data_IF_456720160301
#
_entry.id   IF_456720160301
#
_cell.length_a   1.000
_cell.length_b   1.000
_cell.length_c   1.000
_cell.angle_alpha   90.00
_cell.angle_beta   90.00
_cell.angle_gamma   90.00
#
_symmetry.space_group_name_H-M   'P 1'
#
loop_
_entity.id
_entity.type
_entity.pdbx_description
1 polymer ?
#
# COMPACT_ATOMS: atom_id res chain seq x y z
N UNK A 1 -15.09 23.22 -1.71
CA UNK A 1 -13.99 22.47 -1.54
C UNK A 1 -13.16 21.53 -2.61
N UNK A 2 -12.20 21.78 -2.76
CA UNK A 2 -11.43 21.14 -3.86
C UNK A 2 -10.14 20.50 -3.15
N UNK A 3 -10.50 19.19 -3.15
CA UNK A 3 -9.27 18.33 -2.59
C UNK A 3 -8.98 17.26 -3.61
N UNK A 4 -7.32 17.10 -3.80
CA UNK A 4 -6.42 16.14 -3.93
C UNK A 4 -6.44 14.82 -2.94
N UNK A 5 -6.08 13.92 -2.86
CA UNK A 5 -6.34 12.77 -2.53
C UNK A 5 -5.38 11.74 -3.23
N UNK A 6 -4.58 11.72 -2.09
CA UNK A 6 -3.03 10.56 -2.82
C UNK A 6 -2.89 9.64 -1.75
N UNK A 7 -2.19 8.76 -1.59
CA UNK A 7 -1.52 7.54 -0.54
C UNK A 7 -0.36 7.03 -1.42
N UNK A 8 0.94 5.98 -0.78
CA UNK A 8 1.22 4.63 -0.75
C UNK A 8 2.34 5.49 -1.83
N UNK A 9 3.38 6.99 -1.29
CA UNK A 9 3.86 6.90 -1.95
C UNK A 9 5.25 6.31 -2.02
N UNK A 10 6.17 5.71 -1.25
CA UNK A 10 7.29 4.81 -0.52
C UNK A 10 8.31 5.53 -1.44
N UNK A 11 8.14 7.02 -0.69
CA UNK A 11 9.89 7.75 -1.40
C UNK A 11 10.82 6.77 -1.01
N UNK A 12 11.65 6.24 -1.77
CA UNK A 12 13.20 5.68 -1.29
C UNK A 12 12.80 4.54 -2.04
N UNK A 13 12.17 4.02 -2.34
CA UNK A 13 11.65 2.73 -2.77
C UNK A 13 12.79 2.41 -3.59
N UNK A 14 13.19 1.12 -3.38
CA UNK A 14 14.41 0.36 -4.19
C UNK A 14 13.47 -0.80 -5.21
N UNK A 15 13.54 -0.86 -6.24
CA UNK A 15 12.63 -1.81 -7.01
C UNK A 15 13.95 -3.03 -7.77
N UNK A 16 14.29 -3.78 -7.53
CA UNK A 16 14.98 -5.35 -7.72
C UNK A 16 16.23 -4.28 -7.97
N UNK A 17 16.87 -3.46 -7.14
CA UNK A 17 17.79 -2.44 -6.77
C UNK A 17 18.06 -1.32 -7.67
N UNK A 18 16.73 -1.30 -8.05
CA UNK A 18 17.36 0.27 -8.67
C UNK A 18 16.36 1.26 -7.62
N UNK A 19 17.17 2.03 -7.80
CA UNK A 19 16.64 3.62 -7.38
C UNK A 19 15.58 3.81 -7.95
N UNK A 20 14.76 4.91 -7.02
CA UNK A 20 13.17 5.23 -7.83
C UNK A 20 13.34 6.75 -7.87
N UNK A 21 13.90 7.43 -7.59
CA UNK A 21 14.52 8.72 -6.98
C UNK A 21 13.79 9.72 -8.36
N UNK A 22 14.35 9.06 -9.94
CA UNK A 22 14.11 9.86 -10.89
C UNK A 22 12.39 10.25 -10.65
N UNK A 23 11.94 9.00 -10.93
CA UNK A 23 10.24 8.56 -11.22
C UNK A 23 9.45 9.37 -10.09
N UNK A 24 9.70 9.06 -8.44
CA UNK A 24 9.15 9.73 -7.31
C UNK A 24 9.56 11.22 -7.87
N UNK A 25 10.60 12.13 -8.46
CA UNK A 25 10.28 13.77 -8.42
C UNK A 25 9.83 13.73 -9.60
N UNK A 26 9.64 12.74 -10.45
CA UNK A 26 8.51 13.33 -11.48
C UNK A 26 7.00 13.53 -10.99
N UNK A 27 6.77 12.40 -10.49
CA UNK A 27 5.29 12.27 -9.82
C UNK A 27 5.44 13.66 -8.57
N UNK A 28 6.32 14.01 -8.15
CA UNK A 28 6.23 14.82 -6.92
C UNK A 28 5.93 16.46 -7.81
N UNK A 29 6.70 16.81 -8.83
CA UNK A 29 6.69 17.91 -9.91
C UNK A 29 5.30 17.72 -10.58
N UNK A 30 4.61 16.44 -11.18
CA UNK A 30 3.61 16.36 -11.47
C UNK A 30 2.25 17.32 -10.75
N UNK A 31 2.35 16.35 -9.57
CA UNK A 31 1.37 17.20 -8.36
C UNK A 31 1.79 18.31 -8.16
N UNK A 32 2.76 19.57 -7.86
CA UNK A 32 2.73 20.59 -7.45
C UNK A 32 1.72 21.07 -8.97
N UNK A 33 2.22 20.99 -10.16
CA UNK A 33 1.14 21.33 -10.79
C UNK A 33 -0.16 21.49 -10.89
N UNK A 34 -0.60 20.07 -10.65
CA UNK A 34 -1.96 19.50 -11.03
C UNK A 34 -2.52 20.21 -9.36
N UNK A 35 -2.00 20.53 -8.44
CA UNK A 35 -2.53 21.50 -7.07
C UNK A 35 -3.22 22.60 -7.91
N UNK A 36 -1.54 23.53 -8.19
CA UNK A 36 -1.38 24.89 -8.95
C UNK A 36 -2.42 25.08 -9.87
N UNK A 37 -2.88 24.22 -11.23
CA UNK A 37 -3.91 24.14 -12.13
C UNK A 37 -5.39 24.11 -11.86
N UNK A 38 -5.34 23.53 -10.78
CA UNK A 38 -6.96 22.81 -10.61
C UNK A 38 -7.37 23.72 -9.38
N UNK A 39 -6.68 24.82 -8.99
CA UNK A 39 -6.38 26.10 -7.61
C UNK A 39 -7.09 24.45 -6.17
N UNK A 40 -6.42 23.62 -5.91
CA UNK A 40 -6.98 22.77 -4.65
C UNK A 40 -7.10 23.74 -3.89
N UNK A 41 -7.98 23.42 -2.94
CA UNK A 41 -7.81 23.60 -1.41
C UNK A 41 -7.06 22.85 -0.27
N UNK A 42 -7.28 21.32 -0.28
CA UNK A 42 -6.91 20.84 0.55
C UNK A 42 -6.16 19.47 -0.18
N UNK A 43 -5.13 19.06 0.79
CA UNK A 43 -4.19 18.11 -0.25
C UNK A 43 -3.99 16.90 1.03
N UNK A 44 -5.00 15.57 0.45
CA UNK A 44 -4.70 15.00 1.92
C UNK A 44 -3.87 13.63 0.93
N UNK A 45 -2.53 13.33 2.27
CA UNK A 45 -1.63 12.14 1.75
C UNK A 45 -1.85 11.07 2.52
N UNK A 46 -3.09 10.15 2.29
CA UNK A 46 -2.96 8.84 3.23
C UNK A 46 -1.97 7.67 3.51
N UNK A 47 -1.22 8.26 4.05
CA UNK A 47 -0.06 7.31 4.51
C UNK A 47 1.03 6.53 3.80
N UNK A 48 1.78 5.30 4.15
CA UNK A 48 2.64 5.21 3.39
C UNK A 48 3.66 6.61 2.72
N UNK A 49 4.20 7.19 3.26
CA UNK A 49 4.99 8.19 2.57
C UNK A 49 6.03 8.33 2.36
N UNK A 50 6.95 6.92 3.11
CA UNK A 50 8.09 6.49 3.24
C UNK A 50 7.99 5.65 3.24
N UNK A 51 9.41 4.55 2.20
CA UNK A 51 9.51 2.89 2.21
C UNK A 51 9.92 2.34 3.11
N UNK A 52 10.26 2.51 4.16
CA UNK A 52 10.64 2.29 5.22
C UNK A 52 10.76 3.05 6.18
N UNK A 53 10.36 2.80 7.50
CA UNK A 53 10.77 3.75 9.28
C UNK A 53 11.80 4.43 9.36
N UNK A 54 12.94 4.01 8.41
CA UNK A 54 14.16 4.93 8.61
C UNK A 54 14.69 5.35 7.42
N UNK A 55 13.94 6.03 6.41
CA UNK A 55 14.15 6.77 5.23
C UNK A 55 15.65 7.78 4.84
N UNK A 56 16.00 7.18 3.72
CA UNK A 56 17.15 7.84 3.89
C UNK A 56 17.05 9.22 3.49
N UNK A 57 18.36 9.97 3.77
CA UNK A 57 18.40 11.78 3.41
C UNK A 57 18.18 12.38 2.44
N UNK A 58 18.25 11.19 1.08
CA UNK A 58 17.60 11.68 0.10
C UNK A 58 15.55 11.64 -0.21
N UNK A 59 15.51 10.67 0.44
CA UNK A 59 13.82 10.60 0.39
C UNK A 59 13.17 11.78 1.37
N UNK A 60 13.78 11.75 2.28
CA UNK A 60 13.45 13.02 3.05
C UNK A 60 13.71 14.38 2.83
N UNK A 61 14.96 14.68 2.15
CA UNK A 61 15.18 16.10 1.58
C UNK A 61 14.25 16.07 0.17
N UNK A 62 13.81 15.28 -0.29
CA UNK A 62 12.42 14.94 -1.49
C UNK A 62 11.06 15.38 -0.83
N UNK A 63 10.56 14.77 0.53
CA UNK A 63 9.51 14.88 1.12
C UNK A 63 9.77 16.45 1.40
N UNK A 64 9.85 17.01 1.94
CA UNK A 64 10.49 18.30 2.73
C UNK A 64 10.43 19.14 2.00
N UNK A 65 11.43 19.06 0.42
CA UNK A 65 11.41 20.06 -0.57
C UNK A 65 10.34 20.22 -1.49
N UNK A 66 9.66 18.83 -1.86
CA UNK A 66 7.96 18.93 -1.80
C UNK A 66 7.19 20.14 -0.95
N UNK A 67 7.01 19.68 0.12
CA UNK A 67 6.39 20.17 1.03
C UNK A 67 6.33 21.80 1.09
N UNK A 68 7.50 22.15 0.88
CA UNK A 68 7.88 23.82 1.02
C UNK A 68 7.23 23.97 -0.35
N UNK A 69 7.83 23.82 -1.69
CA UNK A 69 7.35 24.32 -2.62
C UNK A 69 5.79 24.27 -3.24
N UNK A 70 5.32 22.96 -2.57
CA UNK A 70 3.57 23.24 -2.76
C UNK A 70 2.75 24.12 -2.07
N UNK A 71 3.43 24.56 -0.82
CA UNK A 71 2.84 25.24 -0.12
C UNK A 71 2.80 26.51 -0.14
N UNK A 72 4.42 27.17 -0.51
CA UNK A 72 4.73 28.13 -0.94
C UNK A 72 3.93 28.90 -2.15
N UNK A 73 4.14 27.59 -3.39
CA UNK A 73 3.35 28.13 -4.50
C UNK A 73 1.76 28.12 -4.39
N UNK A 74 1.09 27.86 -3.31
CA UNK A 74 -0.23 27.93 -2.99
C UNK A 74 -0.26 28.07 -1.13
N UNK A 75 -0.41 29.84 -0.64
CA UNK A 75 -0.34 29.65 0.82
C UNK A 75 -1.90 29.46 1.24
N UNK A 76 -2.73 29.09 0.71
CA UNK A 76 -4.04 28.48 1.09
C UNK A 76 -4.27 27.45 1.24
N UNK A 77 -3.48 26.91 0.43
CA UNK A 77 -3.33 25.08 0.77
C UNK A 77 -2.99 24.84 1.80
N UNK A 78 -4.18 23.85 2.21
CA UNK A 78 -4.18 23.06 3.37
C UNK A 78 -3.32 21.19 3.17
N UNK A 79 -2.64 21.39 3.88
CA UNK A 79 -1.97 20.01 3.40
C UNK A 79 -1.82 19.11 4.53
N UNK A 80 -3.22 17.82 5.23
CA UNK A 80 -2.77 16.61 5.65
C UNK A 80 -2.95 15.17 5.27
N UNK A 81 -1.42 14.92 6.11
CA UNK A 81 -1.05 13.81 6.14
C UNK A 81 -1.04 13.13 7.28
N UNK A 82 -1.32 11.79 7.02
CA UNK A 82 -1.48 10.45 8.18
C UNK A 82 -0.28 9.47 7.89
N UNK A 83 -0.01 9.07 8.86
CA UNK A 83 1.42 7.83 8.57
C UNK A 83 0.43 6.16 8.03
N UNK A 84 1.05 5.73 7.10
CA UNK A 84 0.68 4.28 7.01
C UNK A 84 1.86 3.32 8.05
N UNK A 85 1.59 2.33 7.25
CA UNK A 85 2.18 0.82 7.85
C UNK A 85 4.05 0.80 7.90
N UNK A 86 4.05 1.45 6.65
CA UNK A 86 5.76 1.53 6.04
C UNK A 86 6.51 2.77 6.77
N UNK A 87 5.74 3.37 7.15
CA UNK A 87 6.59 5.12 7.99
C UNK A 87 6.78 5.01 9.44
N UNK A 88 7.54 5.63 9.80
CA UNK A 88 7.73 5.81 11.41
C UNK A 88 6.71 6.69 11.44
N UNK A 89 5.84 6.17 12.44
CA UNK A 89 5.01 7.17 12.74
C UNK A 89 4.65 8.50 13.69
N UNK A 90 5.64 8.58 14.29
CA UNK A 90 6.53 9.01 15.46
C UNK A 90 7.44 9.95 14.97
N UNK A 91 8.17 9.95 14.38
CA UNK A 91 8.93 10.26 13.25
C UNK A 91 8.76 11.42 11.89
N UNK A 92 7.59 10.78 11.42
CA UNK A 92 6.77 11.75 10.52
C UNK A 92 5.88 12.73 11.30
N UNK A 93 5.62 12.63 12.74
CA UNK A 93 4.54 13.45 13.25
C UNK A 93 5.84 14.41 14.15
N UNK A 94 6.96 14.14 14.12
CA UNK A 94 7.59 15.08 15.02
C UNK A 94 8.26 16.54 14.37
N UNK A 95 8.30 16.93 13.53
CA UNK A 95 8.09 18.05 12.88
C UNK A 95 6.95 18.51 12.91
N UNK A 96 6.15 18.36 13.59
CA UNK A 96 4.64 18.91 13.02
C UNK A 96 4.65 20.57 13.55
N UNK A 97 5.38 20.75 14.53
CA UNK A 97 5.48 22.51 15.09
C UNK A 97 6.09 23.29 13.59
N UNK A 98 6.85 22.46 12.97
CA UNK A 98 7.05 23.72 12.43
C UNK A 98 6.72 23.67 10.91
N UNK A 99 5.90 22.07 10.46
CA UNK A 99 4.81 22.17 9.55
C UNK A 99 3.70 22.99 9.49
N UNK A 100 3.41 23.16 10.81
CA UNK A 100 2.27 23.88 10.86
C UNK A 100 2.66 25.76 10.04
N UNK A 101 3.69 25.61 10.03
CA UNK A 101 4.01 27.24 9.46
C UNK A 101 3.36 27.09 8.09
N UNK A 102 3.50 25.81 7.49
CA UNK A 102 3.18 26.02 6.52
C UNK A 102 1.52 25.25 6.47
N UNK A 103 1.27 25.15 6.85
CA UNK A 103 -0.56 25.15 6.80
C UNK A 103 -0.35 23.09 6.71
N UNK A 104 0.54 22.74 7.14
CA UNK A 104 0.52 21.04 7.30
C UNK A 104 0.47 20.56 8.42
N UNK A 105 -0.26 19.58 8.98
CA UNK A 105 -0.86 18.61 9.85
C UNK A 105 -0.30 17.44 9.19
N UNK A 106 0.14 17.03 10.32
CA UNK A 106 0.65 15.38 10.24
C UNK A 106 -0.33 14.98 11.78
N UNK A 107 -1.03 13.89 11.38
CA UNK A 107 -1.42 12.40 12.34
C UNK A 107 -0.48 11.25 12.09
N UNK A 108 0.46 11.22 12.92
CA UNK A 108 1.47 9.80 12.89
C UNK A 108 0.57 8.68 13.81
N UNK A 109 0.99 9.14 15.15
CA UNK A 109 0.45 8.34 16.13
C UNK A 109 -0.81 8.58 16.77
N UNK A 110 -1.92 7.78 17.76
CA UNK A 110 -2.74 7.77 18.02
C UNK A 110 -2.33 8.13 19.79
N UNK A 111 -2.41 9.42 19.79
CA UNK A 111 -2.06 9.76 21.51
C UNK A 111 -3.50 9.92 22.10
N UNK A 112 -2.40 9.45 23.78
CA UNK A 112 -3.32 8.66 24.71
C UNK A 112 -3.47 10.19 25.88
N UNK A 113 -4.50 10.42 26.62
CA UNK A 113 -4.15 11.31 27.67
C UNK A 113 -5.36 11.10 28.52
N UNK A 114 -4.51 11.19 29.69
CA UNK A 114 -5.13 10.55 31.08
C UNK A 114 -5.25 8.82 30.74
N UNK A 115 -4.94 7.79 30.04
CA UNK A 115 -5.13 6.77 29.63
C UNK A 115 -6.23 6.47 28.80
N UNK A 116 -6.74 7.34 28.06
CA UNK A 116 -8.06 7.44 27.22
C UNK A 116 -7.03 8.04 25.84
N UNK A 117 -7.79 7.56 24.72
CA UNK A 117 -7.56 8.00 23.68
C UNK A 117 -8.20 9.25 23.40
N UNK A 118 -7.02 10.07 23.22
CA UNK A 118 -7.30 11.64 22.66
C UNK A 118 -7.27 12.39 21.03
N UNK A 119 -8.90 11.83 21.20
CA UNK A 119 -9.66 12.20 20.10
C UNK A 119 -9.47 13.19 19.37
N UNK A 120 -9.22 14.39 19.89
CA UNK A 120 -9.41 15.83 19.64
C UNK A 120 -8.12 16.03 18.68
N UNK A 121 -7.11 15.58 18.74
CA UNK A 121 -5.52 15.46 18.15
C UNK A 121 -6.18 14.58 16.71
N UNK A 122 -7.00 13.77 16.59
CA UNK A 122 -7.31 13.49 15.22
C UNK A 122 -8.34 14.20 14.47
N UNK A 123 -8.93 15.38 14.91
CA UNK A 123 -9.86 16.11 14.47
C UNK A 123 -9.27 17.50 14.15
N UNK A 124 -9.23 17.12 13.03
CA UNK A 124 -8.55 18.42 12.06
C UNK A 124 -9.06 19.36 11.62
N UNK A 125 -9.65 20.73 11.99
CA UNK A 125 -10.16 22.10 11.32
C UNK A 125 -9.60 22.24 9.65
N UNK A 126 -11.04 22.16 9.37
CA UNK A 126 -10.41 23.09 7.20
C UNK A 126 -10.55 24.04 7.34
N UNK A 127 -9.72 24.84 6.79
CA UNK A 127 -9.53 26.48 6.62
C UNK A 127 -10.83 26.65 5.11
N UNK A 128 -11.09 25.69 4.66
CA UNK A 128 -12.27 25.65 3.63
C UNK A 128 -13.77 25.55 4.43
N UNK A 129 -13.97 25.18 5.79
CA UNK A 129 -14.73 24.78 6.38
C UNK A 129 -14.77 23.25 6.63
N UNK A 130 -15.69 22.56 7.86
CA UNK A 130 -16.01 21.41 8.04
C UNK A 130 -14.39 20.57 8.55
N UNK A 131 -13.92 19.82 8.93
CA UNK A 131 -13.08 19.03 9.85
C UNK A 131 -12.55 17.88 8.73
N UNK A 132 -11.57 17.41 9.14
CA UNK A 132 -10.75 16.04 8.35
C UNK A 132 -10.56 15.32 9.96
N UNK A 133 -10.95 14.27 9.47
CA UNK A 133 -10.69 13.11 10.68
C UNK A 133 -9.82 11.83 10.26
N UNK A 134 -8.33 12.65 11.02
CA UNK A 134 -6.67 12.48 9.97
C UNK A 134 -6.02 11.22 11.05
N UNK A 135 -6.82 9.98 11.03
CA UNK A 135 -6.95 8.84 11.68
C UNK A 135 -5.30 8.07 10.71
N UNK A 136 -4.52 8.01 11.43
CA UNK A 136 -3.36 7.54 11.12
C UNK A 136 -3.21 5.64 10.45
N UNK A 137 -2.38 4.80 10.36
CA UNK A 137 -2.30 3.38 10.68
C UNK A 137 -2.76 3.16 12.06
N UNK A 138 -3.79 1.92 12.12
CA UNK A 138 -3.63 1.85 13.42
C UNK A 138 -3.83 0.20 13.83
N UNK A 139 -2.66 0.22 15.00
CA UNK A 139 -2.19 -1.20 15.55
C UNK A 139 -3.53 -1.72 16.36
N UNK A 140 -3.59 -2.97 16.55
CA UNK A 140 -4.59 -3.46 17.56
C UNK A 140 -4.40 -2.40 19.28
N UNK A 141 -3.60 -2.13 19.52
CA UNK A 141 -3.65 -1.24 20.72
C UNK A 141 -4.18 0.05 20.42
N UNK A 142 -4.09 0.40 19.68
CA UNK A 142 -4.85 1.87 19.16
C UNK A 142 -6.24 1.87 18.78
N UNK A 143 -6.83 1.17 18.72
CA UNK A 143 -8.51 1.35 18.89
C UNK A 143 -9.25 0.89 20.09
N UNK A 144 -10.07 1.37 20.33
CA UNK A 144 -11.30 1.14 21.31
C UNK A 144 -10.86 -0.47 21.73
N UNK A 145 -11.43 -1.10 22.56
CA UNK A 145 -11.77 -2.39 23.32
C UNK A 145 -13.22 -2.84 22.65
N UNK A 146 -13.17 -3.72 21.95
CA UNK A 146 -14.20 -4.00 21.08
C UNK A 146 -14.37 -5.96 21.31
N UNK A 147 -15.20 -6.27 20.16
CA UNK A 147 -15.21 -7.52 20.02
C UNK A 147 -14.08 -8.30 19.25
N UNK A 148 -13.87 -7.68 18.13
CA UNK A 148 -12.47 -7.78 17.14
C UNK A 148 -12.17 -5.99 16.77
N UNK A 149 -10.68 -6.24 16.13
CA UNK A 149 -10.15 -4.79 15.94
C UNK A 149 -10.94 -4.20 14.68
N UNK A 150 -11.96 -4.86 13.58
CA UNK A 150 -12.68 -4.02 13.01
C UNK A 150 -13.71 -3.55 13.50
N UNK A 151 -14.27 -4.21 14.57
CA UNK A 151 -15.08 -3.21 15.67
C UNK A 151 -14.41 -2.24 16.27
N UNK A 152 -13.24 -2.64 17.24
CA UNK A 152 -12.97 -1.35 17.39
C UNK A 152 -12.45 -0.24 16.64
N UNK A 153 -11.88 -0.51 15.15
CA UNK A 153 -11.92 1.03 14.20
C UNK A 153 -12.95 1.78 13.90
N UNK A 154 -14.22 0.96 13.98
CA UNK A 154 -15.74 1.44 13.70
C UNK A 154 -16.21 2.57 15.00
N UNK A 155 -16.05 1.97 16.22
CA UNK A 155 -16.17 2.28 17.57
C UNK A 155 -15.31 4.23 17.27
N UNK A 156 -13.88 4.06 17.17
CA UNK A 156 -13.28 4.81 17.04
C UNK A 156 -13.16 6.09 16.09
N UNK A 157 -13.81 5.83 14.62
CA UNK A 157 -14.52 6.41 13.94
C UNK A 157 -16.08 7.49 13.82
N UNK A 158 -16.33 6.33 14.78
CA UNK A 158 -18.03 7.01 14.63
C UNK A 158 -17.54 8.15 16.28
N UNK A 159 -16.61 7.76 17.06
CA UNK A 159 -16.41 8.40 18.32
C UNK A 159 -15.77 9.62 17.86
N UNK A 160 -14.82 9.83 16.50
CA UNK A 160 -14.53 10.64 16.04
C UNK A 160 -15.64 11.84 15.21
N UNK A 161 -16.47 11.02 14.94
CA UNK A 161 -17.46 11.87 13.78
C UNK A 161 -18.40 12.47 15.06
N UNK A 162 -18.89 11.88 15.86
CA UNK A 162 -19.76 12.04 17.03
C UNK A 162 -19.31 13.46 17.39
N UNK A 163 -17.88 13.64 18.09
CA UNK A 163 -17.01 14.75 18.69
C UNK A 163 -17.46 15.79 18.06
N UNK A 164 -16.57 15.47 16.16
CA UNK A 164 -16.70 16.49 15.18
C UNK A 164 -18.01 17.19 14.93
N UNK A 165 -19.25 16.44 15.09
CA UNK A 165 -20.28 17.15 14.63
C UNK A 165 -20.76 17.95 16.05
N UNK A 166 -20.82 17.33 17.30
CA UNK A 166 -20.57 18.26 18.45
C UNK A 166 -20.04 19.67 18.29
N UNK A 167 -18.71 19.88 17.97
CA UNK A 167 -18.65 21.15 17.84
C UNK A 167 -19.11 21.43 16.40
N UNK A 168 -19.73 21.30 15.80
CA UNK A 168 -20.73 22.12 14.65
C UNK A 168 -20.02 21.66 13.63
N UNK A 169 -18.74 21.11 13.30
CA UNK A 169 -18.19 20.66 11.92
C UNK A 169 -18.91 20.05 11.08
N UNK A 170 -19.27 20.92 9.84
CA UNK A 170 -19.54 20.34 8.34
C UNK A 170 -19.31 21.29 7.07
N UNK A 171 -18.44 20.63 6.17
CA UNK A 171 -18.53 18.64 6.02
C UNK A 171 -17.87 17.72 7.29
N UNK A 172 -17.97 16.87 7.31
CA UNK A 172 -17.21 16.06 7.66
C UNK A 172 -16.17 15.07 6.94
N UNK A 173 -14.90 15.09 6.74
CA UNK A 173 -14.10 14.16 5.59
C UNK A 173 -13.36 13.37 6.78
N UNK A 174 -12.51 11.71 5.88
CA UNK A 174 -12.13 11.02 6.61
C UNK A 174 -11.25 10.56 6.21
N UNK A 175 -9.57 10.30 6.93
CA UNK A 175 -8.37 9.92 6.67
C UNK A 175 -8.43 8.24 7.01
N UNK A 176 -7.60 7.73 6.41
CA UNK A 176 -7.28 6.12 6.97
C UNK A 176 -6.20 5.60 6.43
N UNK A 177 -5.67 4.56 7.04
CA UNK A 177 -4.51 3.79 5.98
C UNK A 177 -5.01 2.65 6.43
N UNK A 178 -5.54 1.42 5.77
CA UNK A 178 -5.80 -0.04 6.66
C UNK A 178 -6.97 -0.45 5.40
N UNK A 179 -6.92 -1.85 5.30
CA UNK A 179 -7.30 -2.72 4.53
C UNK A 179 -8.77 -3.10 4.70
N UNK A 180 -9.93 -2.31 3.81
CA UNK A 180 -11.42 -3.08 4.07
C UNK A 180 -11.53 -4.48 2.99
N UNK A 181 -12.51 -4.71 4.01
CA UNK A 181 -13.01 -6.26 3.64
C UNK A 181 -13.81 -6.13 2.11
N UNK A 182 -12.83 -6.86 0.92
CA UNK A 182 -14.49 -6.63 0.07
C UNK A 182 -13.35 -5.97 -1.29
N UNK A 183 -12.10 -5.46 -0.56
CA UNK A 183 -11.27 -4.55 -1.54
C UNK A 183 -10.87 -5.64 -2.53
N UNK A 184 -10.22 -5.27 -3.56
CA UNK A 184 -8.95 -6.21 -4.22
C UNK A 184 -7.59 -5.76 -3.97
N UNK A 185 -6.81 -6.76 -3.80
CA UNK A 185 -5.44 -6.95 -3.62
C UNK A 185 -4.84 -7.31 -4.51
N UNK A 186 -3.18 -6.69 -4.63
CA UNK A 186 -2.72 -7.87 -5.84
C UNK A 186 -1.94 -8.79 -5.66
N UNK A 187 -2.31 -9.85 -5.88
CA UNK A 187 -1.49 -11.28 -5.51
C UNK A 187 -0.25 -11.40 -5.53
N UNK A 188 0.55 -10.73 -6.09
CA UNK A 188 1.97 -10.63 -6.07
C UNK A 188 2.60 -9.50 -5.10
N UNK A 189 2.01 -8.80 -4.27
CA UNK A 189 2.83 -7.48 -3.47
C UNK A 189 2.57 -8.11 -2.23
N UNK A 190 3.62 -8.48 -2.15
CA UNK A 190 3.82 -8.85 -0.46
C UNK A 190 3.52 -7.77 0.75
N UNK A 191 3.69 -6.81 0.49
CA UNK A 191 2.82 -5.43 0.95
C UNK A 191 2.11 -5.40 1.33
N UNK A 192 1.16 -5.47 0.43
CA UNK A 192 -0.22 -5.79 1.01
C UNK A 192 -0.91 -7.00 1.99
N UNK A 193 -0.24 -7.79 1.36
CA UNK A 193 0.15 -9.00 2.57
C UNK A 193 0.63 -9.10 3.90
N UNK A 194 1.05 -7.51 4.49
CA UNK A 194 1.74 -8.01 5.78
C UNK A 194 0.36 -7.80 7.36
N UNK A 195 -0.46 -8.96 6.49
CA UNK A 195 -1.22 -8.80 7.79
C UNK A 195 -0.50 -9.30 9.31
N UNK A 196 0.15 -8.67 9.89
CA UNK A 196 0.59 -8.37 10.98
C UNK A 196 -0.10 -8.92 12.21
N UNK A 197 -0.51 -10.27 12.81
CA UNK A 197 -1.31 -11.05 13.66
C UNK A 197 -2.87 -11.36 13.05
N UNK A 198 -2.54 -11.63 11.82
CA UNK A 198 -4.07 -12.04 11.66
C UNK A 198 -5.58 -11.44 11.36
N UNK A 199 -4.67 -9.53 11.34
CA UNK A 199 -5.97 -8.77 11.28
C UNK A 199 -6.89 -9.18 10.36
N UNK A 200 -8.32 -9.60 10.03
CA UNK A 200 -8.87 -9.32 9.21
C UNK A 200 -9.52 -7.83 8.61
N UNK A 201 -9.48 -7.93 7.37
CA UNK A 201 -9.98 -6.74 6.75
C UNK A 201 -11.23 -5.63 7.23
N UNK A 202 -11.13 -4.49 7.71
CA UNK A 202 -11.76 -3.70 8.36
C UNK A 202 -13.39 -3.85 7.28
N UNK A 203 -14.51 -4.45 7.92
CA UNK A 203 -15.99 -3.90 7.21
C UNK A 203 -15.73 -2.79 6.59
N UNK A 204 -16.47 -2.50 5.59
CA UNK A 204 -16.29 -1.69 4.64
C UNK A 204 -16.97 -0.17 5.48
N UNK A 205 -18.01 -0.78 6.10
CA UNK A 205 -19.31 -0.15 7.12
C UNK A 205 -18.82 0.87 8.35
N UNK A 206 -17.09 0.32 8.52
CA UNK A 206 -16.78 0.88 9.69
C UNK A 206 -16.88 3.06 9.74
N UNK A 207 -16.82 3.44 8.26
CA UNK A 207 -17.15 4.79 8.76
C UNK A 207 -18.78 5.58 8.50
N UNK A 208 -18.99 6.17 9.34
CA UNK A 208 -20.52 6.75 8.98
C UNK A 208 -20.88 7.25 8.28
N UNK A 209 -22.14 7.12 7.85
CA UNK A 209 -22.51 7.80 6.40
C UNK A 209 -22.81 9.01 6.09
N UNK A 210 -22.64 9.65 7.54
CA UNK A 210 -22.35 10.90 7.29
C UNK A 210 -20.91 12.12 6.96
N UNK A 211 -20.05 11.05 6.54
CA UNK A 211 -18.99 11.57 6.65
C UNK A 211 -18.55 11.40 4.89
N UNK A 212 -18.94 13.00 4.66
CA UNK A 212 -18.96 12.98 2.66
C UNK A 212 -17.95 12.37 2.33
N UNK A 213 -17.16 12.29 2.17
CA UNK A 213 -15.54 11.70 1.64
C UNK A 213 -14.62 10.97 2.76
N UNK A 214 -13.74 9.88 2.51
CA UNK A 214 -13.41 9.02 3.11
C UNK A 214 -11.66 8.86 2.22
N UNK A 215 -10.98 9.31 2.74
CA UNK A 215 -9.18 9.43 1.94
C UNK A 215 -8.86 7.62 2.35
N UNK A 216 -8.37 6.66 1.44
CA UNK A 216 -7.95 5.56 2.24
C UNK A 216 -6.60 5.43 1.57
N UNK A 217 -5.31 4.98 2.16
CA UNK A 217 -4.28 4.31 1.62
C UNK A 217 -4.26 2.90 2.08
N UNK A 218 -2.89 2.14 1.76
CA UNK A 218 -2.44 1.12 2.09
C UNK A 218 -2.82 0.27 0.14
N UNK A 219 -3.71 -0.07 -0.14
CA UNK A 219 -3.92 -0.84 -1.46
C UNK A 219 -3.28 0.33 -2.26
N UNK A 220 -2.75 -0.48 -3.15
CA UNK A 220 -1.89 0.49 -4.25
C UNK A 220 -2.73 0.72 -5.42
N UNK A 221 -3.81 -0.04 -5.65
CA UNK A 221 -4.90 -0.36 -6.50
C UNK A 221 -5.96 0.81 -6.50
N UNK A 222 -5.94 1.53 -7.25
CA UNK A 222 -7.01 2.71 -7.43
C UNK A 222 -8.63 1.88 -6.77
N UNK A 223 -9.02 1.82 -5.85
CA UNK A 223 -10.86 1.54 -6.21
C UNK A 223 -11.51 2.59 -5.17
N UNK A 224 -12.87 1.99 -5.39
CA UNK A 224 -13.85 2.34 -3.74
C UNK A 224 -14.50 1.17 -3.15
N UNK A 225 -14.43 1.44 -1.86
CA UNK A 225 -15.42 0.16 -1.03
C UNK A 225 -16.00 -0.62 -1.80
N UNK A 226 -16.81 -1.71 -1.42
CA UNK A 226 -18.06 -2.40 -1.99
C UNK A 226 -19.21 -1.30 -1.33
N UNK A 227 -20.07 -0.77 -2.64
CA UNK A 227 -21.66 -0.15 -2.00
C UNK A 227 -21.21 1.19 -1.34
N UNK A 228 -19.68 1.33 -1.17
CA UNK A 228 -19.74 3.07 -1.38
C UNK A 228 -18.33 3.95 -1.64
N UNK A 229 -19.00 4.59 -2.56
CA UNK A 229 -17.99 5.14 -3.60
C UNK A 229 -17.72 6.41 -3.14
N UNK A 230 -17.80 6.92 -2.00
CA UNK A 230 -16.68 8.03 -1.32
C UNK A 230 -16.25 7.71 -0.48
N UNK A 231 -16.09 6.25 -0.29
CA UNK A 231 -14.98 5.48 0.68
C UNK A 231 -13.69 4.92 -0.64
N UNK A 232 -12.26 5.63 -0.48
CA UNK A 232 -12.03 5.38 -1.86
C UNK A 232 -10.05 5.30 -1.60
N UNK A 233 -9.74 4.32 -1.78
CA UNK A 233 -7.94 3.98 -2.36
C UNK A 233 -7.90 4.98 -3.64
N UNK A 234 -6.63 6.10 -2.85
CA UNK A 234 -6.47 6.84 -4.29
C UNK A 234 -5.42 5.47 -5.25
N UNK A 235 -4.59 4.62 -4.57
CA UNK A 235 -4.05 3.64 -5.21
C UNK A 235 -2.30 4.41 -5.28
N UNK A 236 -1.34 3.97 -5.48
CA UNK A 236 0.10 3.99 -5.51
C UNK A 236 0.35 5.28 -6.92
N UNK A 237 1.29 5.86 -6.28
CA UNK A 237 1.26 6.64 -8.05
C UNK A 237 2.41 6.14 -9.09
N UNK A 238 3.04 5.07 -8.08
CA UNK A 238 3.89 4.07 -9.06
C UNK A 238 3.79 2.82 -8.96
N UNK A 239 3.75 2.22 -9.66
CA UNK A 239 3.27 0.23 -9.60
C UNK A 239 4.51 -0.28 -8.64
N UNK A 240 4.05 -0.90 -7.44
CA UNK A 240 5.12 -1.58 -6.85
C UNK A 240 5.27 -2.89 -7.18
N UNK A 241 4.78 -3.89 -7.80
CA UNK A 241 4.73 -4.50 -8.60
C UNK A 241 4.43 -5.25 -10.21
N UNK A 242 5.03 -6.15 -10.73
CA UNK A 242 4.51 -6.58 -12.04
C UNK A 242 3.29 -6.46 -12.71
N UNK A 243 2.44 -7.39 -10.90
CA UNK A 243 1.05 -7.61 -11.16
C UNK A 243 0.42 -6.10 -11.34
N UNK A 244 1.25 -4.80 -11.47
CA UNK A 244 -0.16 -3.51 -11.52
C UNK A 244 0.88 -3.15 -12.80
N UNK A 245 1.30 -3.59 -13.80
CA UNK A 245 2.02 -3.27 -14.74
C UNK A 245 0.84 -2.88 -15.79
N UNK A 246 -0.26 -3.16 -15.39
CA UNK A 246 -1.83 -2.59 -16.25
C UNK A 246 -2.51 -1.79 -15.75
N UNK A 247 -2.51 -1.37 -14.39
CA UNK A 247 -2.96 -0.26 -13.42
C UNK A 247 -2.59 0.80 -14.17
N UNK A 248 -3.15 1.56 -14.37
CA UNK A 248 -3.55 3.76 -14.31
C UNK A 248 -2.82 3.66 -13.07
N UNK A 249 -1.97 5.14 -13.01
CA UNK A 249 -1.50 5.40 -11.38
C UNK A 249 -2.54 6.41 -11.86
N UNK A 250 -3.15 7.07 -10.64
CA UNK A 250 -3.64 8.56 -10.70
C UNK A 250 -3.73 8.76 -9.51
N UNK A 251 -4.29 10.36 -9.12
CA UNK A 251 -4.33 10.53 -7.53
C UNK A 251 -6.20 10.79 -8.14
N UNK A 252 -6.77 11.08 -6.62
CA UNK A 252 -8.52 11.14 -6.47
C UNK A 252 -8.66 12.77 -6.40
N UNK A 253 -9.38 13.16 -7.49
CA UNK A 253 -9.80 14.87 -7.36
C UNK A 253 -11.32 14.87 -6.76
N UNK A 254 -11.79 15.17 -5.66
CA UNK A 254 -12.76 15.27 -4.97
C UNK A 254 -13.24 16.74 -4.77
N UNK A 255 -14.79 17.17 -5.23
CA UNK A 255 -15.02 18.18 -5.09
C UNK A 255 -16.52 18.17 -4.19
N UNK A 256 -16.60 18.87 -2.93
CA UNK A 256 -17.60 19.27 -2.48
C UNK A 256 -18.34 20.05 -1.99
N UNK A 257 -19.70 20.09 -2.60
CA UNK A 257 -20.30 21.13 -2.52
C UNK A 257 -21.73 21.12 -1.32
N UNK A 258 -21.87 21.42 -0.62
CA UNK A 258 -22.28 20.87 0.71
C UNK A 258 -22.00 19.35 1.24
N UNK A 259 -23.04 18.32 0.24
CA UNK A 259 -23.35 17.17 0.65
C UNK A 259 -23.19 16.18 -0.55
N UNK A 260 -22.83 17.16 -1.20
CA UNK A 260 -22.41 16.40 -2.70
C UNK A 260 -21.16 16.41 -3.19
N UNK A 261 -20.79 15.19 -3.71
CA UNK A 261 -19.45 14.75 -3.71
C UNK A 261 -19.15 14.23 -5.31
N UNK A 262 -18.52 14.86 -5.97
CA UNK A 262 -18.40 14.75 -7.66
C UNK A 262 -16.74 14.26 -7.26
N UNK A 263 -16.57 13.26 -8.03
CA UNK A 263 -14.73 12.32 -7.55
C UNK A 263 -14.50 12.03 -9.26
N UNK A 264 -13.14 12.81 -9.69
CA UNK A 264 -12.40 12.84 -10.68
C UNK A 264 -11.27 11.90 -10.25
N UNK A 265 -11.13 11.25 -11.36
CA UNK A 265 -9.65 10.43 -11.52
C UNK A 265 -8.54 11.15 -12.44
N UNK A 266 -7.29 11.75 -11.77
CA UNK A 266 -6.25 12.70 -12.51
C UNK A 266 -5.22 11.71 -12.56
N UNK A 267 -5.22 11.14 -14.05
CA UNK A 267 -4.12 10.27 -14.52
C UNK A 267 -2.74 10.76 -14.33
N UNK A 268 -1.55 9.81 -14.07
CA UNK A 268 -0.49 10.05 -13.91
C UNK A 268 0.28 9.23 -14.68
N UNK A 269 1.09 9.95 -16.08
CA UNK A 269 1.77 8.87 -16.85
C UNK A 269 3.28 8.62 -16.06
N UNK A 270 3.04 7.78 -15.81
CA UNK A 270 4.74 7.22 -14.83
C UNK A 270 5.64 7.35 -16.20
N UNK A 271 6.97 7.69 -15.97
CA UNK A 271 7.61 7.56 -16.84
C UNK A 271 8.43 6.45 -16.99
N UNK A 272 8.87 5.50 -15.89
CA UNK A 272 9.73 4.26 -16.22
C UNK A 272 7.97 3.13 -16.20
N UNK A 273 7.75 2.21 -17.36
CA UNK A 273 7.21 1.23 -17.84
C UNK A 273 7.44 -0.04 -16.86
N UNK A 274 6.49 -0.79 -16.57
CA UNK A 274 7.05 -2.42 -16.20
C UNK A 274 6.61 -3.18 -17.57
N UNK A 275 7.21 -4.20 -17.53
CA UNK A 275 7.18 -4.90 -18.87
C UNK A 275 7.12 -5.82 -18.65
N UNK A 276 6.28 -6.99 -18.77
CA UNK A 276 6.08 -8.83 -18.76
C UNK A 276 6.89 -9.60 -19.78
N UNK A 277 7.61 -9.83 -20.25
CA UNK A 277 7.76 -11.17 -21.40
C UNK A 277 7.32 -12.36 -20.99
N UNK A 278 6.73 -12.68 -21.35
CA UNK A 278 6.63 -14.67 -21.12
C UNK A 278 7.08 -15.44 -22.47
N UNK A 279 8.14 -16.50 -22.06
CA UNK A 279 8.58 -17.44 -23.36
C UNK A 279 8.40 -18.77 -22.95
N UNK A 280 8.01 -19.27 -23.95
CA UNK A 280 7.99 -21.02 -23.94
C UNK A 280 9.27 -21.67 -23.76
N UNK A 281 10.83 -21.40 -24.34
CA UNK A 281 11.74 -21.46 -24.20
C UNK A 281 13.23 -19.99 -24.24
N UNK A 282 14.64 -20.32 -24.23
CA UNK A 282 15.54 -19.90 -23.92
C UNK A 282 15.67 -18.86 -25.32
N UNK A 283 15.52 -19.95 -26.62
CA UNK A 283 15.48 -19.69 -28.09
C UNK A 283 14.32 -18.10 -28.15
N UNK A 284 13.00 -18.58 -27.24
CA UNK A 284 12.08 -17.46 -27.95
C UNK A 284 12.19 -16.13 -26.84
N UNK A 285 13.19 -15.93 -26.28
CA UNK A 285 13.90 -14.70 -25.23
C UNK A 285 14.27 -14.09 -26.43
N UNK A 286 15.57 -14.80 -26.83
CA UNK A 286 15.85 -13.96 -27.59
C UNK A 286 15.04 -12.95 -28.77
N UNK A 287 14.18 -13.76 -29.43
CA UNK A 287 13.45 -13.15 -30.54
C UNK A 287 11.99 -12.14 -29.60
N UNK A 288 12.16 -12.55 -28.36
CA UNK A 288 10.89 -11.76 -27.58
C UNK A 288 11.95 -10.47 -27.36
N UNK A 289 13.53 -10.46 -27.28
CA UNK A 289 13.78 -9.20 -26.43
C UNK A 289 14.36 -8.61 -27.93
N UNK A 290 14.27 -8.95 -28.92
CA UNK A 290 14.87 -8.42 -30.34
C UNK A 290 14.21 -6.86 -30.22
N UNK A 291 12.46 -7.01 -30.33
CA UNK A 291 11.62 -5.59 -30.31
C UNK A 291 11.84 -4.62 -29.11
N UNK A 292 12.96 -5.10 -28.16
CA UNK A 292 13.04 -3.88 -27.40
C UNK A 292 13.72 -2.98 -27.76
N UNK A 293 13.16 -1.54 -27.17
CA UNK A 293 13.96 -0.43 -27.65
C UNK A 293 15.80 -0.61 -27.37
N UNK A 294 16.79 -0.16 -28.33
CA UNK A 294 18.35 0.21 -28.33
C UNK A 294 18.39 1.50 -27.64
N UNK A 295 19.74 0.99 -26.93
CA UNK A 295 20.58 2.21 -26.12
C UNK A 295 20.67 2.01 -24.69
N UNK A 296 21.41 3.21 -24.34
CA UNK A 296 21.63 3.16 -22.78
C UNK A 296 20.88 3.13 -22.22
N UNK A 297 20.97 2.71 -21.00
CA UNK A 297 19.51 2.48 -19.72
C UNK A 297 19.65 4.34 -19.24
N UNK A 298 18.70 5.00 -18.63
CA UNK A 298 18.13 5.95 -18.34
C UNK A 298 16.92 6.38 -17.49
N UNK A 299 16.64 7.21 -16.88
CA UNK A 299 15.60 6.72 -16.07
C UNK A 299 14.19 6.74 -16.64
N UNK A 300 14.05 6.65 -18.18
CA UNK A 300 12.48 6.43 -18.61
C UNK A 300 12.71 4.66 -19.10
N UNK A 301 13.92 3.96 -19.09
CA UNK A 301 14.14 3.16 -19.36
C UNK A 301 12.93 2.24 -18.19
N UNK A 302 12.37 0.89 -19.40
CA UNK A 302 11.18 0.15 -18.81
C UNK A 302 11.98 -0.67 -17.85
N UNK A 303 11.33 -1.20 -16.47
CA UNK A 303 11.57 -2.51 -15.68
C UNK A 303 11.00 -3.67 -16.24
N UNK A 304 11.99 -4.42 -16.52
CA UNK A 304 11.79 -5.73 -17.67
C UNK A 304 11.78 -6.70 -16.76
N UNK A 305 10.55 -8.14 -16.57
CA UNK A 305 10.12 -9.01 -15.84
C UNK A 305 10.01 -10.09 -17.09
N UNK A 306 11.58 -11.54 -16.96
CA UNK A 306 11.03 -12.18 -17.91
C UNK A 306 10.69 -13.67 -17.39
N UNK A 307 9.44 -14.30 -17.85
CA UNK A 307 9.09 -15.62 -17.53
C UNK A 307 9.25 -16.74 -18.73
N UNK A 308 10.45 -17.98 -17.76
CA UNK A 308 10.92 -18.45 -19.20
C UNK A 308 10.05 -19.89 -18.79
N UNK A 309 9.17 -20.65 -19.73
CA UNK A 309 8.42 -22.15 -19.57
C UNK A 309 10.22 -23.12 -19.59
N UNK A 310 10.73 -23.95 -18.51
CA UNK A 310 11.83 -24.18 -18.22
C UNK A 310 11.31 -25.66 -17.93
N UNK A 311 12.34 -26.68 -18.67
CA UNK A 311 12.17 -28.32 -18.25
C UNK A 311 12.73 -28.75 -17.13
N UNK A 312 14.07 -28.08 -17.19
CA UNK A 312 15.01 -28.51 -15.94
C UNK A 312 15.45 -26.78 -15.10
N UNK A 313 16.13 -27.07 -14.27
CA UNK A 313 16.94 -25.88 -14.34
C UNK A 313 18.07 -25.41 -14.90
N UNK A 314 18.28 -24.15 -15.24
CA UNK A 314 19.68 -24.29 -16.10
C UNK A 314 19.78 -22.60 -15.33
N UNK A 315 21.64 -22.85 -14.90
CA UNK A 315 22.04 -22.11 -13.97
C UNK A 315 22.39 -21.02 -15.33
N UNK A 316 22.43 -21.27 -15.85
CA UNK A 316 23.16 -20.37 -16.95
C UNK A 316 22.34 -19.55 -17.56
N UNK A 317 20.61 -19.59 -17.21
CA UNK A 317 19.34 -18.81 -17.92
C UNK A 317 19.76 -17.00 -17.76
N UNK A 318 19.86 -16.91 -16.45
CA UNK A 318 20.48 -15.23 -16.80
C UNK A 318 21.24 -14.58 -17.06
N UNK A 319 22.46 -15.49 -17.35
CA UNK A 319 23.62 -15.09 -18.05
C UNK A 319 23.14 -14.99 -19.83
N UNK A 320 22.45 -16.14 -19.89
CA UNK A 320 21.88 -15.82 -22.08
C UNK A 320 21.12 -14.63 -21.86
N UNK A 321 20.02 -14.39 -20.75
CA UNK A 321 19.44 -13.20 -20.79
C UNK A 321 19.71 -11.82 -20.80
N UNK A 322 21.17 -12.10 -20.27
CA UNK A 322 21.77 -10.72 -20.06
C UNK A 322 22.53 -10.32 -21.55
N UNK A 323 23.29 -11.80 -21.62
CA UNK A 323 23.73 -11.21 -22.93
C UNK A 323 23.16 -10.99 -24.20
N UNK A 324 21.96 -11.62 -24.07
CA UNK A 324 20.22 -11.11 -25.43
C UNK A 324 20.19 -9.76 -25.27
N UNK A 325 19.97 -8.94 -23.60
CA UNK A 325 19.68 -7.65 -23.30
C UNK A 325 20.61 -6.42 -23.60
N UNK A 326 22.13 -7.49 -23.98
CA UNK A 326 23.13 -6.57 -24.23
C UNK A 326 23.26 -5.37 -25.22
N UNK A 327 23.00 -4.06 -25.21
CA UNK A 327 22.62 -2.41 -26.07
C UNK A 327 21.28 -1.88 -26.20
N UNK A 328 20.44 -2.85 -24.81
CA UNK A 328 19.01 -2.54 -24.69
C UNK A 328 18.62 -1.90 -24.10
N UNK A 329 18.27 -0.77 -23.88
CA UNK A 329 17.67 0.40 -22.71
C UNK A 329 16.41 0.03 -22.32
N UNK A 330 16.68 -1.24 -21.15
CA UNK A 330 15.16 -1.95 -20.38
C UNK A 330 16.29 -2.08 -19.08
N UNK A 331 15.83 -2.17 -17.86
CA UNK A 331 16.15 -2.82 -16.38
C UNK A 331 15.33 -3.83 -16.09
N UNK A 332 16.36 -5.27 -16.40
CA UNK A 332 15.60 -6.39 -16.31
C UNK A 332 15.52 -6.25 -14.52
N UNK A 333 14.98 -6.50 -13.95
CA UNK A 333 13.95 -6.50 -13.01
C UNK A 333 14.68 -7.90 -12.51
N UNK A 334 13.45 -9.00 -13.07
CA UNK A 334 13.31 -10.19 -12.17
C UNK A 334 13.83 -11.19 -13.71
N UNK A 335 14.01 -12.44 -13.47
CA UNK A 335 14.10 -14.06 -14.51
C UNK A 335 13.00 -14.95 -14.09
N UNK A 336 12.06 -15.41 -14.09
CA UNK A 336 11.17 -16.12 -13.01
C UNK A 336 11.22 -17.65 -14.33
N UNK A 337 11.95 -18.57 -13.67
CA UNK A 337 11.59 -19.82 -14.04
C UNK A 337 10.54 -20.65 -13.58
N UNK A 338 9.44 -20.95 -14.52
CA UNK A 338 8.20 -21.72 -14.44
C UNK A 338 8.37 -23.12 -14.93
N UNK A 339 8.42 -24.39 -14.24
CA UNK A 339 7.78 -25.37 -15.02
C UNK A 339 6.93 -25.95 -15.21
N UNK A 340 6.82 -26.40 -16.71
CA UNK A 340 5.89 -26.66 -17.36
C UNK A 340 4.52 -27.67 -16.63
N UNK A 341 5.00 -28.23 -15.37
CA UNK A 341 4.54 -28.62 -14.47
C UNK A 341 2.90 -28.01 -13.44
N UNK A 342 3.61 -26.77 -13.40
CA UNK A 342 2.69 -25.65 -12.96
C UNK A 342 1.45 -25.34 -13.43
N UNK A 343 1.49 -25.85 -15.19
CA UNK A 343 0.47 -25.74 -15.81
C UNK A 343 -1.25 -26.28 -15.78
N UNK A 344 -0.55 -27.35 -15.64
CA UNK A 344 -1.38 -28.38 -15.06
C UNK A 344 -1.87 -28.80 -14.09
N UNK A 345 -1.84 -27.82 -12.78
CA UNK A 345 -2.23 -27.82 -11.57
C UNK A 345 -3.96 -27.15 -12.02
N UNK A 346 -4.79 -28.01 -12.03
CA UNK A 346 -6.09 -26.87 -12.37
C UNK A 346 -6.49 -26.38 -11.22
N UNK A 347 -6.71 -25.11 -10.88
CA UNK A 347 -7.18 -24.24 -10.17
C UNK A 347 -7.91 -25.03 -8.88
N UNK A 348 -7.16 -25.40 -7.96
CA UNK A 348 -7.54 -25.71 -6.43
C UNK A 348 -7.98 -24.14 -6.34
N UNK A 349 -9.16 -24.10 -5.87
CA UNK A 349 -10.04 -22.75 -5.79
C UNK A 349 -8.71 -22.51 -4.19
N UNK A 350 -8.89 -20.96 -4.77
CA UNK A 350 -8.17 -20.58 -3.13
C UNK A 350 -8.89 -20.81 -2.17
N UNK A 351 -8.41 -21.10 -1.17
CA UNK A 351 -8.61 -21.96 0.04
C UNK A 351 -8.88 -20.13 1.00
N UNK A 352 -10.16 -20.43 1.24
CA UNK A 352 -10.95 -19.63 1.87
C UNK A 352 -10.21 -19.34 3.39
N UNK A 353 -10.64 -18.21 3.91
CA UNK A 353 -10.03 -18.02 5.12
C UNK A 353 -10.37 -18.85 6.24
N UNK A 354 -11.95 -19.36 6.04
CA UNK A 354 -12.90 -20.24 6.85
C UNK A 354 -12.00 -21.35 6.46
N UNK A 355 -12.02 -22.16 5.73
CA UNK A 355 -11.17 -23.25 5.58
C UNK A 355 -9.74 -23.41 5.93
N UNK A 356 -9.08 -22.35 6.14
CA UNK A 356 -7.52 -21.93 6.52
C UNK A 356 -8.25 -21.99 8.32
N UNK A 357 -8.63 -21.36 8.69
CA UNK A 357 -9.09 -21.28 10.41
C UNK A 357 -9.59 -22.94 10.53
N UNK A 358 -10.71 -23.64 9.87
CA UNK A 358 -10.63 -24.88 10.21
C UNK A 358 -9.65 -26.14 9.94
N UNK A 359 -8.19 -25.55 9.59
CA UNK A 359 -7.47 -26.89 9.48
C UNK A 359 -6.60 -26.62 10.52
N UNK A 360 -5.68 -27.79 11.17
CA UNK A 360 -4.93 -28.14 12.25
C UNK A 360 -3.38 -27.70 11.31
N UNK A 361 -2.32 -26.96 12.16
CA UNK A 361 -1.09 -26.31 11.77
C UNK A 361 -0.75 -27.45 10.55
N UNK A 362 -0.44 -28.82 11.64
CA UNK A 362 0.09 -29.97 10.93
C UNK A 362 -0.35 -30.01 9.43
N UNK A 363 -1.83 -30.06 9.33
CA UNK A 363 -2.08 -30.48 8.01
C UNK A 363 -2.32 -29.16 6.56
N UNK A 364 -1.92 -27.99 7.05
CA UNK A 364 -1.43 -27.30 6.83
C UNK A 364 0.23 -27.25 5.99
N UNK A 365 0.74 -26.99 7.09
CA UNK A 365 2.03 -27.97 6.55
C UNK A 365 2.29 -29.36 5.89
N UNK A 366 1.65 -29.71 5.92
CA UNK A 366 1.65 -31.08 5.05
C UNK A 366 0.77 -30.68 3.65
N UNK A 367 -0.13 -30.03 3.80
CA UNK A 367 -0.54 -29.47 2.22
C UNK A 367 0.72 -28.82 1.41
N UNK A 368 1.13 -27.78 2.61
CA UNK A 368 2.10 -26.97 1.95
C UNK A 368 3.57 -28.26 1.40
N UNK A 369 3.60 -29.00 2.06
CA UNK A 369 5.12 -29.91 1.95
C UNK A 369 4.59 -30.61 0.23
N UNK A 370 3.73 -31.00 0.29
CA UNK A 370 2.94 -32.02 -1.14
C UNK A 370 2.97 -31.05 -2.17
N UNK A 371 2.61 -29.86 -1.83
CA UNK A 371 2.49 -29.17 -3.08
C UNK A 371 4.07 -28.50 -3.41
N UNK A 372 5.09 -28.49 -2.29
CA UNK A 372 6.69 -28.01 -2.92
C UNK A 372 7.22 -29.45 -3.30
N UNK A 373 7.13 -30.38 -3.25
CA UNK A 373 7.79 -31.95 -3.57
C UNK A 373 6.92 -32.74 -4.54
N UNK A 374 6.27 -32.00 -5.34
CA UNK A 374 5.46 -32.84 -6.47
C UNK A 374 4.61 -34.08 -6.38
N UNK A 375 3.85 -33.98 -5.12
CA UNK A 375 3.15 -34.71 -4.26
C UNK A 375 3.47 -35.65 -3.72
N UNK A 376 4.51 -35.54 -3.15
CA UNK A 376 5.29 -36.33 -2.31
C UNK A 376 5.29 -36.44 -0.30
N UNK A 377 4.64 -37.45 0.03
CA UNK A 377 4.14 -37.22 1.09
C UNK A 377 5.50 -37.11 2.30
N UNK A 378 5.69 -35.78 3.68
CA UNK A 378 6.42 -35.30 3.92
C UNK A 378 7.12 -36.64 4.72
N UNK A 379 7.99 -37.31 4.99
CA UNK A 379 9.24 -38.35 5.64
C UNK A 379 8.65 -37.82 6.98
N UNK A 380 8.61 -39.77 7.86
CA UNK A 380 8.40 -39.32 9.13
C UNK A 380 9.04 -38.37 10.00
N UNK A 381 10.38 -38.30 9.93
CA UNK A 381 11.42 -38.05 10.61
C UNK A 381 11.04 -36.41 10.55
N UNK A 382 10.71 -35.78 9.31
CA UNK A 382 10.07 -34.29 9.35
C UNK A 382 9.17 -34.19 10.06
N UNK A 383 8.19 -34.68 9.80
CA UNK A 383 6.22 -34.84 10.96
C UNK A 383 6.80 -35.08 12.13
N UNK A 384 7.55 -35.42 12.32
CA UNK A 384 8.01 -35.69 14.05
C UNK A 384 8.60 -34.41 14.32
N UNK A 385 9.23 -34.09 14.01
CA UNK A 385 10.28 -32.57 14.27
C UNK A 385 9.24 -31.38 14.11
N UNK A 386 8.23 -31.16 13.42
CA UNK A 386 7.03 -30.56 13.05
C UNK A 386 6.18 -30.83 14.25
N UNK A 387 5.90 -31.85 14.66
CA UNK A 387 4.88 -31.93 15.41
C UNK A 387 5.75 -31.56 17.07
N UNK A 388 6.66 -31.69 17.61
CA UNK A 388 7.73 -31.11 18.61
C UNK A 388 7.27 -29.48 18.81
N UNK A 389 8.31 -28.37 16.87
CA UNK A 389 8.14 -27.31 17.15
C UNK A 389 6.40 -26.86 17.76
N UNK A 390 5.30 -27.56 16.90
CA UNK A 390 4.15 -27.30 16.99
C UNK A 390 3.55 -27.10 18.69
N UNK A 391 4.20 -28.20 19.16
CA UNK A 391 3.87 -28.41 20.86
C UNK A 391 4.71 -27.01 21.69
N UNK A 392 5.68 -27.40 21.11
CA UNK A 392 6.52 -25.97 21.60
C UNK A 392 6.20 -24.32 21.91
N UNK A 393 5.46 -24.36 20.38
CA UNK A 393 4.85 -22.89 20.63
C UNK A 393 3.78 -22.94 21.04
N UNK A 394 2.75 -23.99 21.33
CA UNK A 394 1.70 -23.80 21.68
C UNK A 394 1.76 -23.91 23.23
N UNK A 395 2.50 -24.61 24.00
CA UNK A 395 3.06 -24.24 25.23
C UNK A 395 3.49 -23.03 25.76
N UNK A 396 4.46 -22.09 24.75
CA UNK A 396 4.74 -21.01 25.25
C UNK A 396 4.03 -19.87 25.48
N UNK A 397 2.74 -20.19 24.56
CA UNK A 397 1.46 -19.41 24.45
C UNK A 397 0.60 -19.44 25.58
N UNK A 398 0.63 -20.61 26.37
CA UNK A 398 -0.09 -20.97 27.54
C UNK A 398 0.48 -20.24 28.91
N UNK A 399 1.79 -20.58 28.81
CA UNK A 399 2.98 -20.04 29.27
C UNK A 399 2.54 -18.59 30.05
N UNK A 400 2.51 -17.69 28.60
CA UNK A 400 2.42 -16.27 28.69
C UNK A 400 0.80 -15.19 28.79
N UNK A 401 0.07 -16.36 29.26
CA UNK A 401 -1.67 -16.12 29.80
C UNK A 401 -1.55 -15.86 31.22
N UNK A 402 -0.21 -16.41 31.93
CA UNK A 402 -1.13 -16.48 33.24
C UNK A 402 0.33 -15.73 34.00
N UNK A 403 0.70 -14.37 33.77
CA UNK A 403 1.41 -13.76 34.81
C UNK A 403 0.57 -12.10 34.59
#
# INVERSE_FOLDING_TARGET
MKIIHTADWHLGQTFFGYERYSEHRVFLNWLCNVVKERNIDLLLIAGDVFDSPNPSAEAQRMFYSFLTRITGENKELQVIITAGNHDSAARLEAPNSLLGIFNTTVSGVVHYKDGEIDYDRMIVPLKCGGCCLAVPYLRLNDVPVAENYSAGVALLYNELYRRAKEKGYSPVIAMGHLQASGAMVSVDDSSEYAIIGGEEGVNAKFVNDGIAYTALGHLHRMQHTPGRENVRYSGAPLPMSFAESNNTQSVTQVVLDGNKCDIELVYFDVPAKMRSITAASTDGIVNAVAGLPCGEINDNSPYLEIKVLVKAVDPTLRQQIEEALEGKSVRLARVVAMSAASQCGGESAPMTYDDFKSKAPVEIMLDIYKKKNNGEAMPAHLLEKLNEVIKEVLNENIGNQGM
#
